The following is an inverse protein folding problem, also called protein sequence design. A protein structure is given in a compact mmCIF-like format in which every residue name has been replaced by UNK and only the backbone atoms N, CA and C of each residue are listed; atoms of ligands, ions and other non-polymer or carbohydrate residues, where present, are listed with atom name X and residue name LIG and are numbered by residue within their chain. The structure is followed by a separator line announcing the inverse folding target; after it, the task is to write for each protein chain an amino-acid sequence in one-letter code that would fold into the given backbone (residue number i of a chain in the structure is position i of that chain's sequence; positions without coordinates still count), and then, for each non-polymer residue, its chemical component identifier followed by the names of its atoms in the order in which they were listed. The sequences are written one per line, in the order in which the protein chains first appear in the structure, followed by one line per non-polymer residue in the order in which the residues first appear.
data_IF_207865957011
#
_entry.id   IF_207865957011
#
_cell.length_a   1.000
_cell.length_b   1.000
_cell.length_c   1.000
_cell.angle_alpha   90.00
_cell.angle_beta   90.00
_cell.angle_gamma   90.00
#
_symmetry.space_group_name_H-M   'P 1'
#
loop_
_entity.id
_entity.type
_entity.pdbx_description
1 polymer ?
#
# COMPACT_ATOMS: atom_id res chain seq x y z
N UNK A 1 3.90 23.90 19.98
CA UNK A 1 3.64 24.00 18.63
C UNK A 1 4.30 23.87 17.47
N UNK A 2 4.40 22.81 16.54
CA UNK A 2 5.20 22.48 15.31
C UNK A 2 4.75 24.00 14.65
N UNK A 3 6.19 24.31 13.72
CA UNK A 3 5.91 25.41 12.49
C UNK A 3 5.31 24.85 11.45
N UNK A 4 5.06 25.80 10.28
CA UNK A 4 4.16 25.52 8.97
C UNK A 4 5.41 25.22 8.39
N UNK A 5 6.90 25.68 8.73
CA UNK A 5 7.85 25.33 8.29
C UNK A 5 8.73 23.94 8.49
N UNK A 6 8.32 23.79 9.52
CA UNK A 6 9.39 22.39 10.30
C UNK A 6 8.06 21.12 9.46
N UNK A 7 6.36 21.42 8.75
CA UNK A 7 6.07 20.69 8.40
C UNK A 7 6.28 20.48 7.17
N UNK A 8 6.33 21.76 6.23
CA UNK A 8 6.72 21.82 4.96
C UNK A 8 8.20 21.06 4.37
N UNK A 9 9.22 21.06 5.47
CA UNK A 9 10.60 20.33 5.44
C UNK A 9 10.08 18.95 5.26
N UNK A 10 9.78 18.30 6.94
CA UNK A 10 8.84 16.81 6.74
C UNK A 10 8.38 16.13 5.72
N UNK A 11 7.30 16.90 4.92
CA UNK A 11 6.81 16.61 4.03
C UNK A 11 7.74 16.31 2.26
N UNK A 12 8.58 17.49 2.60
CA UNK A 12 9.52 17.06 1.22
C UNK A 12 10.40 16.39 1.46
N UNK A 13 11.16 16.36 2.68
CA UNK A 13 12.18 14.64 3.12
C UNK A 13 11.75 13.38 2.27
N UNK A 14 11.44 13.51 1.21
CA UNK A 14 11.62 12.33 0.28
C UNK A 14 12.62 11.62 0.48
N UNK A 15 12.92 10.37 0.95
CA UNK A 15 14.14 9.48 0.39
C UNK A 15 13.95 8.48 -1.02
N UNK A 16 13.77 9.36 -2.19
CA UNK A 16 13.52 8.94 -3.54
C UNK A 16 15.09 9.78 -4.07
N UNK A 17 16.06 9.08 -4.03
CA UNK A 17 17.40 9.34 -5.17
C UNK A 17 16.90 9.86 -6.41
N UNK A 18 17.78 10.65 -6.71
CA UNK A 18 17.97 11.43 -8.24
C UNK A 18 17.15 10.03 -9.06
N UNK A 19 16.41 10.28 -9.75
CA UNK A 19 15.77 9.25 -10.60
C UNK A 19 14.20 8.36 -10.10
N UNK A 20 13.14 8.36 -10.39
CA UNK A 20 13.19 8.88 -12.56
C UNK A 20 11.71 9.80 -12.62
N UNK A 21 11.48 10.62 -13.68
CA UNK A 21 10.79 11.70 -13.92
C UNK A 21 8.99 10.93 -13.78
N UNK A 22 9.00 9.74 -13.42
CA UNK A 22 7.81 9.26 -13.38
C UNK A 22 6.80 8.64 -12.91
N UNK A 23 7.55 8.77 -11.00
CA UNK A 23 7.08 8.48 -9.69
C UNK A 23 5.43 8.77 -9.16
N UNK A 24 4.43 8.39 -9.08
CA UNK A 24 2.89 8.48 -8.93
C UNK A 24 3.31 9.65 -7.57
N UNK A 25 3.68 9.43 -6.69
CA UNK A 25 4.29 10.10 -5.77
C UNK A 25 5.11 11.58 -6.07
N UNK A 26 5.48 11.70 -6.69
CA UNK A 26 6.35 12.69 -7.77
C UNK A 26 4.94 13.52 -8.53
N UNK A 27 4.77 13.36 -9.01
CA UNK A 27 3.52 13.91 -10.11
C UNK A 27 2.20 14.03 -9.62
N UNK A 28 1.81 13.49 -8.37
CA UNK A 28 0.46 13.46 -8.17
C UNK A 28 0.26 13.72 -6.51
N UNK A 29 1.28 12.61 -5.95
CA UNK A 29 1.61 13.26 -4.30
C UNK A 29 2.15 14.62 -3.83
N UNK A 30 3.14 14.57 -4.38
CA UNK A 30 4.13 15.57 -4.04
C UNK A 30 3.25 17.27 -4.38
N UNK A 31 2.67 17.29 -5.63
CA UNK A 31 2.11 18.65 -5.87
C UNK A 31 1.03 18.66 -4.63
N UNK A 32 0.27 18.19 -4.60
CA UNK A 32 -0.75 17.98 -3.65
C UNK A 32 -0.49 18.06 -2.04
N UNK A 33 0.60 18.09 -1.71
CA UNK A 33 1.23 18.58 -0.25
C UNK A 33 0.91 20.07 0.08
N UNK A 34 0.85 21.07 -1.15
CA UNK A 34 0.65 22.58 -1.10
C UNK A 34 -0.63 22.82 -1.29
N UNK A 35 -1.71 21.96 -1.56
CA UNK A 35 -3.29 22.11 -1.96
C UNK A 35 -3.95 21.70 -0.98
N UNK A 36 -3.60 19.97 -0.77
CA UNK A 36 -4.41 19.30 0.30
C UNK A 36 -3.89 18.93 1.68
N UNK A 37 -4.13 19.76 2.73
CA UNK A 37 -3.71 19.25 4.10
C UNK A 37 -4.12 18.27 4.64
N UNK A 38 -4.67 16.74 4.85
CA UNK A 38 -4.60 16.29 5.04
C UNK A 38 -3.33 15.12 4.05
N UNK A 39 -3.41 15.33 3.07
CA UNK A 39 -1.59 14.89 2.96
C UNK A 39 -1.05 14.97 3.17
N UNK A 40 -0.53 16.57 3.43
CA UNK A 40 0.47 17.23 3.84
C UNK A 40 0.98 16.43 5.27
N UNK A 41 -0.13 16.63 5.83
CA UNK A 41 0.47 15.88 7.34
C UNK A 41 0.41 14.51 7.25
N UNK A 42 -0.32 13.87 6.68
CA UNK A 42 -0.14 11.87 6.46
C UNK A 42 1.21 11.66 5.85
N UNK A 43 1.48 12.26 5.25
CA UNK A 43 3.00 12.37 4.57
C UNK A 43 4.61 12.92 5.22
N UNK A 44 3.75 14.07 5.87
CA UNK A 44 4.98 14.23 6.92
C UNK A 44 5.14 13.00 8.68
N UNK A 45 3.96 12.92 8.61
CA UNK A 45 3.73 11.74 9.34
C UNK A 45 4.55 10.72 9.23
N UNK A 46 4.10 10.12 8.08
CA UNK A 46 5.34 8.87 7.21
C UNK A 46 6.50 8.93 7.37
N UNK A 47 6.99 10.27 7.00
CA UNK A 47 8.14 10.40 6.57
C UNK A 47 9.58 10.71 7.98
N UNK A 48 7.97 11.28 9.43
CA UNK A 48 8.79 11.25 10.15
C UNK A 48 9.00 10.17 11.37
N UNK A 49 7.93 9.08 10.92
CA UNK A 49 7.71 7.46 11.47
C UNK A 49 9.27 6.96 10.64
N UNK A 50 9.50 6.52 9.32
CA UNK A 50 10.32 6.19 8.72
C UNK A 50 11.77 7.13 9.54
N UNK A 51 12.02 8.17 9.90
CA UNK A 51 13.53 8.76 10.32
C UNK A 51 13.52 8.32 11.88
N UNK A 52 12.10 8.60 12.64
CA UNK A 52 12.18 8.09 13.81
C UNK A 52 12.77 6.17 14.14
N UNK A 53 11.95 5.56 13.48
CA UNK A 53 12.48 4.22 13.27
C UNK A 53 14.18 3.70 13.13
N UNK A 54 14.20 4.53 12.30
CA UNK A 54 16.41 4.09 11.38
C UNK A 54 16.91 5.33 12.71
N UNK A 55 16.66 6.04 13.09
CA UNK A 55 17.20 6.87 14.70
C UNK A 55 17.09 6.49 15.79
N UNK A 56 16.18 5.48 16.12
CA UNK A 56 15.50 5.22 17.38
C UNK A 56 15.36 6.72 18.03
N UNK A 57 14.52 7.57 17.53
CA UNK A 57 14.18 8.91 17.99
C UNK A 57 12.58 9.09 18.32
N UNK A 58 12.72 8.91 20.01
CA UNK A 58 11.39 8.66 20.21
C UNK A 58 10.75 9.96 20.41
N UNK A 59 11.14 11.32 20.26
CA UNK A 59 10.19 13.06 19.79
C UNK A 59 9.73 12.83 18.52
N UNK A 60 10.59 11.83 17.12
CA UNK A 60 10.32 11.88 15.89
C UNK A 60 8.93 10.88 15.80
N UNK A 61 8.97 9.80 16.72
CA UNK A 61 8.16 8.56 16.51
C UNK A 61 6.41 9.86 17.36
N UNK A 62 7.04 10.00 18.28
CA UNK A 62 5.87 10.75 19.18
C UNK A 62 5.36 12.27 17.95
N UNK A 63 6.36 12.31 17.30
CA UNK A 63 5.77 14.25 16.32
C UNK A 63 5.16 12.77 15.13
N UNK A 64 5.12 12.03 14.41
CA UNK A 64 4.82 11.06 13.55
C UNK A 64 3.68 11.02 13.87
N UNK A 65 3.14 10.62 15.39
CA UNK A 65 1.63 10.25 15.90
C UNK A 65 0.67 11.33 15.99
N UNK A 66 1.39 12.72 16.06
CA UNK A 66 0.60 13.54 16.08
C UNK A 66 0.23 14.25 14.75
N UNK A 67 1.21 13.61 13.65
CA UNK A 67 0.87 14.50 12.18
C UNK A 67 -0.02 13.96 12.01
N UNK A 68 -0.19 12.47 12.23
CA UNK A 68 -1.06 11.60 11.83
C UNK A 68 -2.91 11.92 12.37
N UNK A 69 -2.85 11.64 13.99
CA UNK A 69 -3.96 12.54 14.32
C UNK A 69 -4.56 13.44 13.60
N UNK A 70 -3.64 14.48 13.84
CA UNK A 70 -4.06 15.91 12.70
C UNK A 70 -4.41 16.22 11.64
N UNK A 71 -4.04 14.78 10.45
CA UNK A 71 -4.40 14.37 9.18
C UNK A 71 -5.55 14.12 9.05
N UNK A 72 -5.98 13.00 10.00
CA UNK A 72 -7.56 12.62 10.17
C UNK A 72 -8.33 13.82 10.07
N UNK A 73 -8.22 14.64 11.48
CA UNK A 73 -9.54 15.88 12.34
C UNK A 73 -9.37 16.18 10.61
N UNK A 74 -8.77 16.84 10.03
CA UNK A 74 -8.60 17.55 8.58
C UNK A 74 -9.32 16.99 7.50
N UNK A 75 -9.17 15.63 7.38
CA UNK A 75 -9.81 14.76 6.88
C UNK A 75 -10.95 14.86 6.90
N UNK A 76 -11.34 14.39 8.17
CA UNK A 76 -13.04 14.56 8.40
C UNK A 76 -13.88 15.50 8.65
N UNK A 77 -12.79 16.75 8.41
CA UNK A 77 -13.88 17.93 8.18
C UNK A 77 -14.15 18.08 6.89
N UNK A 78 -13.10 18.00 6.28
CA UNK A 78 -13.17 17.87 4.31
C UNK A 78 -14.28 16.67 4.25
N UNK A 79 -14.67 15.30 4.86
CA UNK A 79 -15.43 14.66 4.41
C UNK A 79 -16.98 15.23 4.93
N UNK A 80 -17.38 16.01 5.85
CA UNK A 80 -18.26 16.67 6.28
C UNK A 80 -18.37 18.22 5.46
N UNK A 81 -17.83 18.56 4.61
CA UNK A 81 -17.97 19.57 4.01
C UNK A 81 -17.45 19.23 2.25
N UNK A 82 -18.10 18.71 1.60
CA UNK A 82 -17.47 18.01 -0.08
C UNK A 82 -17.45 19.01 -0.71
N UNK A 83 -17.86 20.20 -0.77
CA UNK A 83 -18.40 20.91 -1.60
C UNK A 83 -17.17 21.48 -2.97
N UNK A 84 -15.47 21.63 -2.44
CA UNK A 84 -14.52 21.53 -3.07
C UNK A 84 -13.13 21.02 -2.83
N UNK A 85 -13.28 20.09 -2.84
CA UNK A 85 -12.32 19.19 -2.57
C UNK A 85 -12.46 17.83 -3.55
N UNK A 86 -11.73 17.61 -4.49
CA UNK A 86 -11.11 16.19 -5.35
C UNK A 86 -10.95 14.86 -4.51
N UNK A 87 -11.87 14.35 -5.18
CA UNK A 87 -12.33 12.98 -4.32
C UNK A 87 -11.13 12.13 -4.05
N UNK A 88 -10.04 12.36 -5.36
CA UNK A 88 -9.24 11.38 -5.58
C UNK A 88 -7.95 11.79 -4.37
N UNK A 89 -7.94 12.87 -3.62
CA UNK A 89 -7.10 13.49 -3.47
C UNK A 89 -7.28 13.15 -1.28
N UNK A 90 -8.71 12.69 -1.36
CA UNK A 90 -9.13 12.43 -0.07
C UNK A 90 -8.49 10.78 0.11
N UNK A 91 -8.73 10.06 -0.95
CA UNK A 91 -8.35 8.52 -1.04
C UNK A 91 -7.06 8.52 -1.29
N UNK A 92 -6.10 9.70 -1.41
CA UNK A 92 -4.66 9.44 -1.75
C UNK A 92 -4.22 9.99 0.18
N UNK A 93 -5.07 10.51 0.78
CA UNK A 93 -5.19 10.89 1.81
C UNK A 93 -5.19 9.28 2.91
N UNK A 94 -6.16 8.83 2.76
CA UNK A 94 -6.90 7.33 3.27
C UNK A 94 -5.54 6.41 3.10
N UNK A 95 -5.36 6.27 1.90
CA UNK A 95 -4.00 5.32 1.37
C UNK A 95 -2.83 6.21 2.69
N UNK A 96 -2.19 7.16 2.44
CA UNK A 96 -1.46 7.58 3.58
C UNK A 96 -1.16 6.95 5.23
N UNK A 97 -2.55 7.40 5.79
CA UNK A 97 -2.99 7.07 6.96
C UNK A 97 -2.87 5.54 7.22
N UNK A 98 -3.59 4.50 5.93
CA UNK A 98 -4.14 3.24 6.24
C UNK A 98 -2.85 2.46 5.90
N UNK A 99 -1.52 2.55 5.64
CA UNK A 99 -0.49 2.46 5.63
C UNK A 99 0.15 2.47 7.19
N UNK A 100 0.08 3.23 8.15
CA UNK A 100 0.32 3.15 9.52
C UNK A 100 -0.04 2.31 10.37
N UNK A 101 0.58 2.05 11.07
CA UNK A 101 0.27 0.82 12.59
C UNK A 101 -1.33 1.20 13.30
N UNK A 102 -1.01 2.49 13.17
CA UNK A 102 -2.59 2.55 13.59
C UNK A 102 -3.25 3.91 12.99
N UNK A 103 -4.53 3.12 12.25
CA UNK A 103 -5.02 4.34 11.37
C UNK A 103 -5.95 4.90 12.77
N UNK A 104 -5.86 6.45 12.52
CA UNK A 104 -6.48 7.34 13.12
C UNK A 104 -7.72 7.24 12.97
N UNK A 105 -8.73 6.97 14.00
CA UNK A 105 -10.22 6.64 14.23
C UNK A 105 -11.15 6.72 13.07
N UNK A 106 -10.61 6.28 11.81
CA UNK A 106 -11.23 6.08 10.79
C UNK A 106 -12.25 4.74 10.77
N UNK A 107 -13.55 5.35 10.48
CA UNK A 107 -14.37 3.82 10.25
C UNK A 107 -14.58 3.27 8.87
N UNK A 108 -14.85 2.16 8.36
CA UNK A 108 -14.87 1.62 6.96
C UNK A 108 -15.86 2.49 6.40
N UNK A 109 -17.35 2.81 7.04
CA UNK A 109 -18.34 3.57 6.67
C UNK A 109 -18.08 4.51 5.89
N UNK A 110 -16.92 5.21 6.47
CA UNK A 110 -16.70 6.74 5.78
C UNK A 110 -15.97 6.49 5.00
N UNK A 111 -14.92 5.57 4.88
CA UNK A 111 -14.08 5.35 3.67
C UNK A 111 -15.16 4.42 2.44
N UNK A 112 -16.00 4.03 2.50
CA UNK A 112 -17.21 3.46 1.50
C UNK A 112 -17.86 4.64 1.12
N UNK A 113 -17.93 5.49 1.80
CA UNK A 113 -19.09 6.45 1.48
C UNK A 113 -18.37 7.38 0.26
N UNK A 114 -16.49 7.77 0.76
CA UNK A 114 -16.16 8.18 -0.57
C UNK A 114 -15.85 7.90 -1.43
N UNK A 115 -15.38 6.43 -1.86
CA UNK A 115 -14.90 5.73 -2.54
C UNK A 115 -16.89 5.62 -3.65
N UNK A 116 -17.21 5.25 -3.28
CA UNK A 116 -18.98 5.92 -3.53
C UNK A 116 -18.95 6.75 -4.44
N UNK A 117 -18.72 8.34 -4.25
CA UNK A 117 -18.45 9.30 -4.74
C UNK A 117 -17.25 9.28 -6.15
N UNK A 118 -16.49 8.44 -6.20
CA UNK A 118 -15.54 8.55 -7.09
C UNK A 118 -16.35 7.16 -8.42
N UNK A 119 -17.87 7.69 -8.38
CA UNK A 119 -18.77 6.63 -9.30
C UNK A 119 -18.97 7.50 -10.49
N UNK A 120 -18.68 7.49 -11.68
CA UNK A 120 -19.14 8.73 -12.68
C UNK A 120 -20.13 7.91 -13.72
N UNK A 121 -21.10 7.89 -14.02
CA UNK A 121 -22.16 7.28 -14.40
C UNK A 121 -22.36 5.47 -14.36
N UNK A 122 -22.34 5.47 -13.01
CA UNK A 122 -22.79 4.10 -12.60
C UNK A 122 -21.63 3.32 -12.96
N UNK A 123 -20.37 4.02 -13.68
CA UNK A 123 -18.77 3.22 -13.76
C UNK A 123 -17.68 3.50 -12.20
N UNK A 124 -17.39 3.04 -11.54
CA UNK A 124 -16.10 3.37 -10.58
C UNK A 124 -15.07 3.85 -11.19
N UNK A 125 -14.78 5.37 -11.56
CA UNK A 125 -13.60 6.04 -12.03
C UNK A 125 -12.37 5.37 -11.25
N UNK A 126 -11.22 4.35 -12.71
CA UNK A 126 -10.24 3.94 -11.74
C UNK A 126 -8.85 5.08 -11.30
N UNK A 127 -8.71 5.46 -10.48
CA UNK A 127 -7.25 6.34 -9.59
C UNK A 127 -6.04 5.01 -10.22
N UNK A 128 -5.65 5.44 -11.27
CA UNK A 128 -4.56 5.56 -11.65
C UNK A 128 -3.10 6.02 -11.08
N UNK A 129 -3.46 7.12 -10.38
CA UNK A 129 -2.57 8.79 -9.99
C UNK A 129 -2.31 8.43 -8.55
N UNK A 130 -3.17 7.88 -7.74
CA UNK A 130 -2.63 7.60 -6.32
C UNK A 130 -2.59 6.03 -5.82
N UNK A 131 -3.27 5.17 -6.79
CA UNK A 131 -3.25 3.59 -6.48
C UNK A 131 -2.71 2.60 -7.67
N UNK A 132 -2.44 1.82 -7.92
CA UNK A 132 -2.39 0.96 -9.31
C UNK A 132 -2.71 -0.05 -9.44
N UNK A 133 -4.06 0.12 -9.03
CA UNK A 133 -5.75 -0.96 -9.27
C UNK A 133 -6.51 -0.46 -8.73
N UNK A 134 -7.69 -0.77 -9.66
CA UNK A 134 -8.65 -0.83 -9.86
C UNK A 134 -9.60 -0.40 -8.23
N UNK A 135 -10.45 0.82 -8.44
CA UNK A 135 -10.83 1.37 -7.17
C UNK A 135 -11.75 -0.24 -6.38
N UNK A 136 -12.27 -0.84 -7.28
CA UNK A 136 -13.02 -2.01 -6.13
C UNK A 136 -11.85 -2.90 -5.61
N UNK A 137 -11.51 -3.04 -6.31
CA UNK A 137 -9.76 -3.92 -5.60
C UNK A 137 -8.80 -3.06 -4.19
N UNK A 138 -9.21 -1.39 -4.63
CA UNK A 138 -8.71 -1.09 -3.50
C UNK A 138 -9.47 -0.85 -2.33
N UNK A 139 -11.15 -0.92 -2.57
CA UNK A 139 -12.23 -1.26 -1.47
C UNK A 139 -12.10 -2.27 -0.78
N UNK A 140 -11.65 -3.71 -1.45
CA UNK A 140 -11.08 -4.57 -0.59
C UNK A 140 -10.08 -4.62 0.43
N UNK A 141 -9.06 -4.53 -0.23
CA UNK A 141 -7.80 -4.42 0.36
C UNK A 141 -8.20 -3.56 1.45
N UNK A 142 -8.41 -2.56 1.36
CA UNK A 142 -8.78 -1.49 2.63
C UNK A 142 -9.93 -2.56 3.75
N UNK A 143 -11.03 -2.84 3.26
CA UNK A 143 -11.87 -3.78 4.30
C UNK A 143 -11.00 -4.61 4.60
N UNK A 144 -10.09 -5.53 4.02
CA UNK A 144 -9.27 -6.36 5.04
C UNK A 144 -8.39 -5.67 5.85
N UNK A 145 -7.77 -4.65 5.62
CA UNK A 145 -7.02 -4.21 6.53
C UNK A 145 -7.73 -3.51 7.49
N UNK A 146 -8.88 -2.96 7.52
CA UNK A 146 -9.68 -2.47 8.66
C UNK A 146 -10.19 -3.82 9.52
N UNK A 147 -10.86 -5.30 8.92
CA UNK A 147 -11.51 -6.30 9.44
C UNK A 147 -10.03 -6.80 10.09
N UNK A 148 -8.72 -6.48 9.59
CA UNK A 148 -7.69 -7.25 10.16
C UNK A 148 -7.64 -6.49 11.86
N UNK A 149 -7.40 -5.03 11.73
CA UNK A 149 -6.82 -4.00 12.71
C UNK A 149 -8.46 -3.88 13.60
N UNK A 150 -9.54 -4.52 13.62
CA UNK A 150 -10.80 -4.22 14.28
C UNK A 150 -10.71 -5.64 15.64
N UNK A 151 -10.07 -6.22 14.96
CA UNK A 151 -9.77 -8.09 16.15
C UNK A 151 -11.49 -8.49 16.59
N UNK A 152 -12.44 -8.86 15.93
CA UNK A 152 -13.08 -9.44 16.21
C UNK A 152 -13.26 -11.16 15.82
N UNK A 153 -13.76 -11.84 17.07
CA UNK A 153 -13.65 -13.18 16.86
C UNK A 153 -15.03 -13.29 15.82
N UNK A 154 -15.68 -12.70 14.90
CA UNK A 154 -16.89 -12.70 14.41
C UNK A 154 -16.51 -12.43 13.09
N UNK A 155 -15.19 -12.65 12.39
CA UNK A 155 -14.85 -12.00 11.09
C UNK A 155 -14.90 -13.03 9.97
N UNK A 156 -15.41 -14.39 10.71
CA UNK A 156 -15.71 -15.45 9.29
C UNK A 156 -16.52 -14.99 8.32
N UNK A 157 -17.68 -14.60 8.52
CA UNK A 157 -18.56 -14.24 7.47
C UNK A 157 -18.02 -13.15 6.22
N UNK A 158 -17.55 -12.28 7.22
CA UNK A 158 -16.62 -11.07 6.33
C UNK A 158 -15.61 -11.14 5.63
N UNK A 159 -14.46 -12.15 6.02
CA UNK A 159 -13.87 -13.10 5.16
C UNK A 159 -13.87 -13.76 4.30
N UNK A 160 -15.25 -14.64 4.34
CA UNK A 160 -16.01 -15.67 3.20
C UNK A 160 -16.58 -14.48 1.93
N UNK A 161 -17.39 -13.20 2.66
CA UNK A 161 -17.54 -11.97 1.68
C UNK A 161 -16.65 -11.77 0.79
N UNK A 162 -15.49 -11.10 1.42
CA UNK A 162 -14.57 -10.85 0.76
C UNK A 162 -14.09 -11.20 -0.25
N UNK A 163 -13.54 -12.63 0.53
CA UNK A 163 -12.74 -13.68 -0.54
C UNK A 163 -14.17 -14.00 -2.20
N UNK A 164 -15.65 -13.83 -2.02
CA UNK A 164 -16.30 -14.07 -3.18
C UNK A 164 -16.59 -12.96 -3.80
N UNK A 165 -16.02 -11.61 -3.18
CA UNK A 165 -16.29 -10.05 -4.19
C UNK A 165 -15.02 -10.69 -4.67
N UNK A 166 -13.59 -11.06 -4.06
CA UNK A 166 -12.41 -11.02 -5.36
C UNK A 166 -12.43 -12.13 -6.47
N UNK A 167 -12.79 -13.38 -5.81
CA UNK A 167 -13.21 -14.32 -6.88
C UNK A 167 -14.14 -14.06 -8.32
N UNK A 168 -15.15 -13.16 -7.79
CA UNK A 168 -16.34 -12.79 -8.80
C UNK A 168 -15.61 -11.54 -9.56
N UNK A 169 -14.50 -10.45 -9.00
CA UNK A 169 -14.05 -9.47 -9.70
C UNK A 169 -13.99 -9.88 -10.60
N UNK A 170 -14.56 -9.35 -11.81
CA UNK A 170 -14.07 -9.08 -13.20
C UNK A 170 -13.08 -7.79 -13.72
N UNK A 171 -12.14 -7.79 -14.39
CA UNK A 171 -11.61 -6.40 -15.05
C UNK A 171 -12.35 -6.04 -15.96
N UNK A 172 -12.57 -4.57 -16.01
CA UNK A 172 -12.94 -4.15 -17.41
C UNK A 172 -12.14 -4.40 -18.81
N UNK A 173 -12.67 -4.32 -20.00
CA UNK A 173 -11.97 -4.74 -21.09
C UNK A 173 -10.62 -4.05 -21.16
N UNK A 174 -9.41 -4.81 -20.79
CA UNK A 174 -7.48 -4.44 -20.54
C UNK A 174 -7.00 -5.44 -21.79
N UNK A 175 -6.00 -4.95 -21.81
CA UNK A 175 -4.66 -5.37 -22.94
C UNK A 175 -3.39 -5.23 -22.29
N UNK A 176 -2.78 -6.16 -22.55
CA UNK A 176 -0.78 -5.62 -22.55
C UNK A 176 -0.73 -5.70 -21.06
N UNK A 177 0.98 -5.28 -20.55
CA UNK A 177 1.00 -5.35 -19.18
C UNK A 177 -0.15 -4.45 -18.31
N UNK A 178 -0.99 -3.87 -18.52
CA UNK A 178 -1.72 -3.48 -17.65
C UNK A 178 -2.79 -4.08 -16.81
N UNK A 179 -3.15 -5.14 -18.30
CA UNK A 179 -4.03 -5.91 -17.59
C UNK A 179 -2.91 -7.66 -16.68
N UNK A 180 -1.93 -7.61 -16.66
CA UNK A 180 -1.27 -8.36 -15.84
C UNK A 180 -0.78 -7.54 -14.72
N UNK A 181 -0.61 -6.67 -14.94
CA UNK A 181 -0.43 -5.59 -13.38
C UNK A 181 -1.91 -5.83 -12.57
N UNK A 182 -2.88 -5.49 -13.11
CA UNK A 182 -3.95 -5.60 -12.69
C UNK A 182 -4.09 -6.78 -11.87
N UNK A 183 -4.18 -7.99 -12.50
CA UNK A 183 -4.73 -8.96 -12.10
C UNK A 183 -3.02 -9.81 -10.96
N UNK A 184 -2.02 -9.23 -11.01
CA UNK A 184 -1.60 -9.76 -10.00
C UNK A 184 -1.77 -8.69 -8.84
N UNK A 185 -2.28 -7.57 -9.24
CA UNK A 185 -2.67 -6.88 -7.67
C UNK A 185 -3.75 -8.16 -7.34
N UNK A 186 -5.19 -8.43 -8.09
CA UNK A 186 -6.12 -9.25 -7.71
C UNK A 186 -5.43 -10.27 -6.86
N UNK A 187 -4.64 -11.09 -7.30
CA UNK A 187 -3.47 -12.04 -6.70
C UNK A 187 -2.98 -11.61 -5.23
N UNK A 188 -2.08 -10.82 -5.15
CA UNK A 188 -2.14 -10.03 -4.30
C UNK A 188 -2.77 -9.49 -3.17
N UNK A 189 -3.38 -9.10 -3.40
CA UNK A 189 -4.78 -9.08 -2.37
C UNK A 189 -5.01 -10.15 -1.74
N UNK A 190 -5.43 -11.65 -2.85
CA UNK A 190 -6.05 -12.57 -1.93
C UNK A 190 -4.65 -13.25 -1.29
N UNK A 191 -3.56 -13.00 -1.67
CA UNK A 191 -2.10 -13.48 -0.82
C UNK A 191 -2.72 -12.96 0.75
N UNK A 192 -2.54 -11.43 0.58
CA UNK A 192 -2.47 -10.96 1.79
C UNK A 192 -3.68 -11.17 2.52
N UNK A 193 -5.10 -11.75 2.41
CA UNK A 193 -5.86 -12.01 2.99
C UNK A 193 -6.31 -13.75 3.48
N UNK A 194 -5.44 -13.88 3.09
CA UNK A 194 -5.13 -15.73 3.38
C UNK A 194 -4.33 -15.77 4.12
N UNK A 195 -2.65 -14.55 4.22
CA UNK A 195 -1.75 -14.45 5.12
C UNK A 195 -2.62 -14.11 6.49
N UNK A 196 -3.26 -12.99 6.32
CA UNK A 196 -3.77 -12.65 7.95
C UNK A 196 -5.00 -13.62 8.07
N UNK A 197 -5.93 -14.09 7.10
CA UNK A 197 -7.21 -15.09 8.03
C UNK A 197 -6.81 -16.37 7.37
N UNK A 198 -5.67 -17.27 7.84
CA UNK A 198 -4.85 -18.30 7.51
C UNK A 198 -6.33 -20.13 7.20
N UNK A 199 -7.49 -19.85 7.90
CA UNK A 199 -8.71 -20.71 8.06
C UNK A 199 -9.18 -20.48 6.50
N UNK A 200 -9.22 -19.91 5.74
CA UNK A 200 -9.16 -19.67 4.34
C UNK A 200 -8.58 -20.77 3.27
N UNK A 201 -9.38 -21.75 2.81
CA UNK A 201 -8.90 -22.88 2.05
C UNK A 201 -8.33 -22.03 0.69
N UNK A 202 -6.89 -22.21 0.07
CA UNK A 202 -6.96 -22.22 -1.19
C UNK A 202 -6.04 -22.97 -1.44
N UNK A 203 -6.29 -23.69 -2.56
CA UNK A 203 -6.40 -25.12 -3.07
C UNK A 203 -5.07 -24.71 -4.39
N UNK A 204 -4.79 -23.01 -5.10
CA UNK A 204 -3.76 -22.97 -5.64
C UNK A 204 -2.84 -22.33 -5.44
N UNK A 205 -1.68 -22.62 -6.19
CA UNK A 205 -0.69 -22.00 -5.94
C UNK A 205 -0.64 -20.94 -6.45
N UNK A 206 -1.35 -19.49 -5.80
CA UNK A 206 -1.09 -18.00 -5.98
C UNK A 206 0.36 -17.26 -6.01
N UNK A 207 1.54 -18.04 -5.51
CA UNK A 207 2.94 -17.46 -6.27
C UNK A 207 3.30 -17.92 -7.82
N UNK A 208 2.98 -19.01 -8.38
CA UNK A 208 3.04 -19.15 -9.38
C UNK A 208 2.30 -18.49 -10.68
N UNK A 209 1.43 -18.15 -9.89
CA UNK A 209 0.19 -16.85 -11.21
C UNK A 209 1.11 -15.55 -10.95
N UNK A 210 1.25 -15.14 -9.83
CA UNK A 210 1.63 -13.75 -9.61
C UNK A 210 3.09 -14.09 -10.19
N UNK A 211 3.95 -15.02 -10.14
CA UNK A 211 5.34 -15.05 -10.34
C UNK A 211 5.06 -15.05 -12.64
N UNK A 212 4.79 -16.10 -12.64
CA UNK A 212 3.90 -15.68 -14.55
C UNK A 212 3.69 -14.54 -15.33
N UNK A 213 3.01 -13.93 -15.04
CA UNK A 213 1.99 -12.71 -15.10
C UNK A 213 3.09 -11.43 -14.52
N UNK A 214 4.07 -11.85 -13.57
CA UNK A 214 4.94 -10.73 -13.67
C UNK A 214 6.52 -10.72 -14.83
N UNK A 215 6.76 -12.04 -15.21
CA UNK A 215 7.72 -12.34 -15.83
C UNK A 215 7.43 -12.10 -17.21
N UNK A 216 6.13 -11.08 -17.90
CA UNK A 216 5.62 -10.70 -18.74
C UNK A 216 5.86 -9.07 -19.15
N UNK A 217 6.04 -8.27 -17.60
CA UNK A 217 5.95 -7.11 -17.80
C UNK A 217 7.77 -7.00 -17.75
N UNK A 218 8.29 -5.94 -18.44
CA UNK A 218 9.43 -5.78 -18.26
C UNK A 218 9.93 -5.13 -16.77
N UNK A 219 11.16 -5.54 -16.35
CA UNK A 219 11.72 -5.75 -14.94
C UNK A 219 11.71 -4.18 -14.36
N UNK A 220 12.39 -3.18 -15.49
CA UNK A 220 12.79 -1.81 -16.04
C UNK A 220 11.71 -1.12 -16.07
N UNK A 221 10.17 -0.81 -15.86
CA UNK A 221 9.52 -0.48 -16.13
C UNK A 221 8.39 -0.04 -14.84
N UNK A 222 7.43 1.12 -15.39
CA UNK A 222 6.55 2.09 -14.05
C UNK A 222 5.54 1.00 -13.82
N UNK A 223 5.33 -0.31 -14.92
CA UNK A 223 4.29 -1.11 -14.52
C UNK A 223 4.84 -2.77 -13.42
N UNK A 224 6.13 -2.53 -13.94
CA UNK A 224 6.64 -3.36 -12.92
C UNK A 224 7.29 -2.63 -11.18
N UNK A 225 7.04 -1.46 -11.35
CA UNK A 225 7.77 -0.64 -9.79
C UNK A 225 6.30 -0.80 -8.83
N UNK A 226 5.20 -0.67 -9.68
CA UNK A 226 3.66 -1.11 -9.08
C UNK A 226 3.36 -2.51 -8.80
N UNK A 227 4.13 -3.28 -9.03
CA UNK A 227 4.27 -4.93 -8.45
C UNK A 227 4.70 -5.44 -7.39
N UNK A 228 5.84 -4.29 -6.61
CA UNK A 228 6.29 -4.32 -5.45
C UNK A 228 5.30 -5.45 -4.35
N UNK A 229 4.34 -4.61 -4.22
CA UNK A 229 3.54 -5.10 -3.22
C UNK A 229 2.62 -5.97 -3.11
N UNK A 230 2.23 -6.72 -4.35
CA UNK A 230 1.16 -7.49 -4.57
C UNK A 230 2.69 -8.92 -4.55
N UNK A 231 4.07 -8.56 -5.31
CA UNK A 231 5.01 -9.92 -5.08
C UNK A 231 5.23 -9.68 -3.80
N UNK A 232 5.17 -8.87 -3.08
CA UNK A 232 5.86 -9.46 -1.99
C UNK A 232 5.00 -9.90 -0.77
N UNK A 233 3.49 -10.06 -1.22
CA UNK A 233 2.69 -11.05 -0.70
C UNK A 233 2.84 -12.24 -0.60
N UNK A 234 2.79 -12.38 -1.46
CA UNK A 234 3.74 -14.04 -2.10
C UNK A 234 4.68 -14.38 -1.50
N UNK A 235 6.30 -13.44 -1.57
CA UNK A 235 7.54 -13.85 -1.82
C UNK A 235 7.53 -13.76 -0.18
N UNK A 236 6.91 -13.40 1.01
CA UNK A 236 7.18 -13.24 2.37
C UNK A 236 6.22 -14.91 2.77
N UNK A 237 5.41 -15.79 2.02
CA UNK A 237 5.48 -17.32 2.36
C UNK A 237 6.73 -18.40 2.10
N UNK A 238 7.17 -18.20 1.31
CA UNK A 238 8.23 -18.79 0.49
C UNK A 238 9.37 -19.37 1.82
N UNK A 239 9.74 -21.21 1.16
CA UNK A 239 10.36 -21.81 1.72
C UNK A 239 11.88 -22.07 1.85
N UNK A 240 12.60 -22.87 2.40
CA UNK A 240 13.92 -22.78 1.86
C UNK A 240 14.40 -23.85 0.38
N UNK A 241 12.66 -24.20 0.15
CA UNK A 241 12.96 -25.13 -1.22
C UNK A 241 12.41 -24.29 -2.29
N UNK A 242 12.63 -22.80 -2.38
CA UNK A 242 11.83 -21.93 -3.51
C UNK A 242 12.95 -20.68 -3.75
N UNK A 243 14.16 -21.55 -4.46
CA UNK A 243 15.67 -21.10 -4.26
C UNK A 243 15.78 -19.92 -5.66
N UNK A 244 14.87 -20.44 -6.68
CA UNK A 244 14.64 -20.16 -8.03
C UNK A 244 13.86 -19.16 -8.00
N UNK A 245 12.90 -19.03 -7.37
CA UNK A 245 11.77 -17.97 -7.49
C UNK A 245 12.21 -16.45 -6.35
N UNK A 246 12.89 -16.98 -5.07
CA UNK A 246 13.64 -16.18 -4.64
C UNK A 246 14.64 -15.10 -5.25
N UNK A 247 15.97 -15.96 -5.98
CA UNK A 247 16.48 -15.50 -7.05
C UNK A 247 16.16 -14.43 -7.80
N UNK A 248 14.79 -14.61 -8.38
CA UNK A 248 14.08 -13.94 -9.42
C UNK A 248 13.70 -12.51 -9.00
N UNK A 249 13.39 -12.99 -7.98
CA UNK A 249 12.42 -11.55 -6.79
C UNK A 249 13.99 -10.73 -6.27
N UNK A 250 14.86 -11.54 -6.21
CA UNK A 250 16.37 -10.04 -5.68
C UNK A 250 16.59 -9.85 -6.85
N UNK A 251 16.52 -10.58 -8.22
CA UNK A 251 17.18 -9.38 -9.36
C UNK A 251 16.53 -8.58 -9.82
N UNK A 252 14.83 -8.76 -9.31
CA UNK A 252 13.52 -7.79 -10.25
C UNK A 252 13.67 -6.76 -9.41
N UNK A 253 14.17 -6.77 -8.23
CA UNK A 253 14.08 -5.53 -6.80
C UNK A 253 15.24 -4.98 -7.18
N UNK A 254 16.59 -5.59 -7.54
CA UNK A 254 17.91 -5.31 -7.66
C UNK A 254 18.14 -4.16 -8.99
N UNK A 255 17.21 -4.82 -9.97
CA UNK A 255 16.80 -3.93 -11.40
C UNK A 255 16.15 -2.55 -10.92
N UNK A 256 15.11 -2.59 -10.34
CA UNK A 256 13.90 -1.70 -9.79
C UNK A 256 15.09 -0.39 -9.03
N UNK A 257 16.10 -1.25 -8.04
CA UNK A 257 16.45 -0.10 -7.35
C UNK A 257 17.73 0.22 -7.90
N UNK A 258 17.80 -0.05 -8.66
CA UNK A 258 19.17 0.77 -9.61
C UNK A 258 18.68 1.60 -11.07
N UNK A 259 16.88 1.55 -11.28
CA UNK A 259 16.50 1.83 -12.28
C UNK A 259 16.10 3.35 -11.71
N UNK A 260 15.14 3.17 -10.39
CA UNK A 260 14.67 4.18 -9.67
C UNK A 260 14.88 4.54 -8.83
N UNK A 261 15.80 4.30 -7.86
CA UNK A 261 16.61 4.37 -6.25
C UNK A 261 15.82 4.65 -5.46
N UNK A 262 14.58 4.17 -5.89
CA UNK A 262 13.31 3.83 -4.47
C UNK A 262 13.83 3.15 -3.73
N UNK A 263 14.00 3.23 -2.48
CA UNK A 263 14.48 2.85 -1.34
C UNK A 263 13.13 1.72 -0.84
N UNK A 264 12.43 1.53 -1.50
CA UNK A 264 11.04 0.46 -1.03
C UNK A 264 11.47 -0.86 -1.65
N UNK A 265 12.39 -0.64 -2.68
CA UNK A 265 12.66 -2.10 -3.19
C UNK A 265 13.70 -2.43 -2.23
N UNK A 266 14.83 -1.66 -2.29
CA UNK A 266 16.19 -2.06 -0.95
C UNK A 266 15.00 -3.02 0.62
N UNK A 267 14.42 -1.79 1.16
CA UNK A 267 13.81 -2.56 2.46
C UNK A 267 12.78 -3.77 2.19
N UNK A 268 12.09 -3.94 0.66
CA UNK A 268 11.24 -4.73 0.80
C UNK A 268 12.11 -6.40 0.70
N UNK A 269 13.09 -6.20 0.37
CA UNK A 269 14.19 -7.25 0.01
C UNK A 269 15.17 -7.09 0.87
N UNK A 270 15.16 -6.19 2.00
CA UNK A 270 16.24 -6.61 3.21
C UNK A 270 15.06 -7.48 4.10
N UNK A 271 13.56 -7.27 4.32
CA UNK A 271 12.88 -7.99 4.67
C UNK A 271 12.83 -9.44 4.73
N UNK A 272 12.05 -9.25 2.99
CA UNK A 272 12.38 -10.83 2.42
C UNK A 272 13.80 -11.63 3.34
N UNK A 273 14.60 -11.25 2.63
CA UNK A 273 15.65 -11.72 3.22
C UNK A 273 15.94 -12.06 4.78
N UNK A 274 15.67 -11.25 5.94
CA UNK A 274 15.30 -12.02 6.88
C UNK A 274 13.92 -12.65 7.40
N UNK A 275 13.13 -12.66 6.73
CA UNK A 275 12.22 -13.82 6.33
C UNK A 275 12.45 -15.55 6.27
N UNK A 276 13.57 -15.17 5.04
CA UNK A 276 13.85 -16.19 4.53
C UNK A 276 14.37 -17.08 5.03
N UNK A 277 15.29 -16.08 6.14
CA UNK A 277 16.45 -16.56 6.99
C UNK A 277 16.18 -17.09 8.27
N UNK A 278 14.75 -16.68 8.70
CA UNK A 278 14.22 -16.89 9.89
C UNK A 278 13.80 -18.26 9.75
N UNK A 279 13.95 -19.93 10.51
CA UNK A 279 13.67 -21.22 10.76
C UNK A 279 12.19 -21.11 11.03
N UNK A 280 11.47 -19.81 12.09
CA UNK A 280 10.49 -20.15 12.53
C UNK A 280 9.47 -19.19 11.71
N UNK A 281 8.05 -19.69 12.20
CA UNK A 281 6.53 -18.86 11.17
C UNK A 281 7.43 -17.10 11.23
N UNK A 282 7.19 -16.73 9.94
CA UNK A 282 6.88 -15.29 10.11
C UNK A 282 5.72 -14.88 10.51
N UNK A 283 6.03 -13.91 11.63
CA UNK A 283 4.88 -13.09 12.73
C UNK A 283 3.96 -12.36 11.49
N UNK A 284 2.62 -12.94 11.53
CA UNK A 284 2.47 -12.64 10.11
C UNK A 284 1.41 -11.30 10.81
N UNK A 285 1.70 -10.52 12.45
CA UNK A 285 1.04 -9.49 12.17
C UNK A 285 2.44 -8.20 12.11
N UNK A 286 3.56 -8.59 12.04
CA UNK A 286 5.09 -7.88 11.78
C UNK A 286 5.25 -7.46 10.13
N UNK A 287 4.17 -6.73 9.50
CA UNK A 287 4.73 -5.89 8.34
C UNK A 287 5.60 -4.79 8.44
N UNK A 288 5.26 -4.50 9.99
CA UNK A 288 6.36 -3.10 10.61
C UNK A 288 7.62 -4.22 11.15
N UNK A 289 8.72 -4.26 10.59
CA UNK A 289 10.14 -4.12 11.33
C UNK A 289 10.04 -2.54 11.87
N UNK A 290 10.24 -2.22 13.21
CA UNK A 290 10.08 -0.86 13.25
C UNK A 290 11.15 0.04 12.05
N UNK A 291 10.62 0.95 11.71
CA UNK A 291 11.48 1.71 10.24
C UNK A 291 11.37 0.94 9.17
N UNK A 292 11.03 -0.19 8.90
CA UNK A 292 10.87 -0.93 7.06
C UNK A 292 9.43 -1.25 6.81
N UNK A 293 8.16 -0.14 7.01
CA UNK A 293 7.11 -0.39 6.23
C UNK A 293 6.79 -0.48 5.22
N UNK A 294 6.71 -1.63 4.24
CA UNK A 294 6.29 -1.59 2.57
C UNK A 294 5.62 -0.53 2.56
N UNK A 295 5.39 0.57 2.07
CA UNK A 295 4.08 1.27 1.63
C UNK A 295 3.45 0.39 0.23
N UNK A 296 2.37 0.89 0.41
CA UNK A 296 1.42 0.16 -0.77
C UNK A 296 1.72 1.60 -1.94
N UNK A 297 3.20 1.37 -2.54
CA UNK A 297 3.51 2.35 -3.87
C UNK A 297 3.78 1.43 -4.48
#
# INVERSE_FOLDING_TARGET
MLSNSDIADLSSIFYLGSGPSENPMFHYVLPLISTIPPIRFALAGSASCHVAARTSDEALERKSLRLRVHATCLLREMLENPGSVNDQSVLASILMLAQLDRPPNLIIAEVKRIISRLSSNGQRQWSYDVFPCPIDLFEIITEVVFLFKSLPEESKLQIKDLETRLNEWKPPLMTGARKHMVEIWKLGIKAYLHRLFPDTESKESLSDQVLGLAEVIPPASSWSYALLWPIFQVAVTWGDGDVKEKNMIRHRLSIALETIGCRHHSNALEVLEVVWAKREEFDRFSISIPGRTIMLV
#
